data_IF_872685676087
#
_entry.id   IF_872685676087
#
_cell.length_a   1.000
_cell.length_b   1.000
_cell.length_c   1.000
_cell.angle_alpha   90.00
_cell.angle_beta   90.00
_cell.angle_gamma   90.00
#
_symmetry.space_group_name_H-M   'P 1'
#
loop_
_entity.id
_entity.type
_entity.pdbx_description
1 polymer ?
#
# COMPACT_ATOMS: atom_id res chain seq x y z
N UNK A 1 -10.87 -5.68 -21.55
CA UNK A 1 -12.71 -5.88 -22.07
C UNK A 1 -12.87 -6.13 -23.84
N UNK A 2 -13.39 -7.13 -23.61
CA UNK A 2 -14.39 -7.68 -25.20
C UNK A 2 -15.63 -7.25 -24.95
N UNK A 3 -15.82 -6.51 -25.36
CA UNK A 3 -17.41 -6.17 -25.30
C UNK A 3 -17.67 -6.27 -27.26
N UNK A 4 -18.51 -7.77 -26.78
CA UNK A 4 -19.60 -8.06 -28.08
C UNK A 4 -20.97 -7.66 -27.23
N UNK A 5 -21.85 -7.08 -27.83
CA UNK A 5 -23.05 -6.46 -27.52
C UNK A 5 -24.21 -7.98 -28.01
N UNK A 6 -24.86 -8.43 -26.48
CA UNK A 6 -26.62 -8.91 -27.18
C UNK A 6 -27.11 -8.91 -25.94
N UNK A 7 -28.21 -7.90 -25.81
CA UNK A 7 -29.61 -7.84 -25.58
C UNK A 7 -30.03 -9.01 -24.73
N UNK A 8 -30.62 -8.23 -23.67
CA UNK A 8 -31.68 -8.57 -22.81
C UNK A 8 -32.00 -10.18 -22.68
N UNK A 9 -32.40 -10.72 -21.45
CA UNK A 9 -33.41 -11.42 -21.24
C UNK A 9 -33.76 -11.07 -19.68
N UNK A 10 -34.38 -10.36 -19.47
CA UNK A 10 -34.84 -10.47 -17.88
C UNK A 10 -35.64 -12.00 -17.47
N UNK A 11 -35.06 -12.45 -16.71
CA UNK A 11 -35.74 -13.59 -16.04
C UNK A 11 -35.88 -13.03 -14.40
N UNK A 12 -37.76 -13.24 -14.10
CA UNK A 12 -37.97 -13.20 -12.85
C UNK A 12 -38.25 -14.28 -12.21
N UNK A 13 -37.82 -14.35 -10.79
CA UNK A 13 -38.13 -14.90 -9.19
C UNK A 13 -37.80 -16.51 -9.54
N UNK A 14 -37.54 -16.76 -8.14
CA UNK A 14 -38.78 -16.53 -7.02
C UNK A 14 -37.91 -16.62 -5.22
N UNK A 15 -38.45 -15.72 -4.47
CA UNK A 15 -38.00 -15.42 -2.92
C UNK A 15 -37.94 -16.92 -2.37
N UNK A 16 -36.93 -16.96 -1.45
CA UNK A 16 -36.96 -17.86 -0.32
C UNK A 16 -37.15 -16.55 0.99
N UNK A 17 -37.61 -16.63 1.81
CA UNK A 17 -37.16 -15.75 2.91
C UNK A 17 -36.84 -16.81 3.94
N UNK A 18 -35.97 -16.43 4.81
CA UNK A 18 -36.32 -17.50 6.19
C UNK A 18 -35.67 -16.16 7.13
N UNK A 19 -36.75 -15.74 8.26
CA UNK A 19 -36.14 -14.59 8.78
C UNK A 19 -35.60 -15.26 10.22
N UNK A 20 -35.31 -14.49 11.77
CA UNK A 20 -34.20 -14.38 12.36
C UNK A 20 -34.73 -15.12 13.43
N UNK A 21 -33.42 -15.50 13.88
CA UNK A 21 -33.37 -15.95 15.73
C UNK A 21 -32.19 -15.50 16.44
N UNK A 22 -32.60 -14.61 17.49
CA UNK A 22 -32.29 -14.92 18.75
C UNK A 22 -30.92 -14.70 18.75
N UNK A 23 -31.05 -12.66 19.55
CA UNK A 23 -30.03 -12.28 20.49
C UNK A 23 -29.71 -13.08 22.02
N UNK A 24 -28.51 -13.58 22.13
CA UNK A 24 -27.62 -13.26 23.64
C UNK A 24 -26.81 -13.29 23.69
N UNK A 25 -25.91 -12.20 24.93
CA UNK A 25 -25.01 -12.35 24.67
C UNK A 25 -24.44 -13.25 25.97
N UNK A 26 -23.41 -13.84 26.45
CA UNK A 26 -22.85 -13.72 27.76
C UNK A 26 -21.62 -13.95 27.79
N UNK A 27 -20.66 -13.23 28.90
CA UNK A 27 -19.25 -13.34 28.76
C UNK A 27 -18.84 -14.96 29.55
N UNK A 28 -17.78 -15.43 28.91
CA UNK A 28 -17.29 -16.39 29.29
C UNK A 28 -15.08 -16.15 29.49
N UNK A 29 -15.15 -15.82 30.45
CA UNK A 29 -13.30 -15.64 30.82
C UNK A 29 -13.04 -17.72 30.95
N UNK A 30 -11.49 -18.22 30.03
CA UNK A 30 -10.82 -19.18 30.21
C UNK A 30 -9.58 -18.65 29.80
N UNK A 31 -8.60 -18.67 30.74
CA UNK A 31 -7.18 -18.80 30.44
C UNK A 31 -6.74 -20.24 29.38
N UNK A 32 -5.95 -20.25 28.92
CA UNK A 32 -4.30 -20.53 29.09
C UNK A 32 -3.57 -20.51 27.93
N UNK A 33 -2.36 -20.19 28.00
CA UNK A 33 -1.32 -20.77 26.90
C UNK A 33 -0.66 -19.97 26.10
N UNK A 34 0.33 -19.36 26.77
CA UNK A 34 2.03 -18.23 25.99
C UNK A 34 2.41 -18.22 24.93
N UNK A 35 2.90 -17.40 24.85
CA UNK A 35 3.74 -16.65 25.06
C UNK A 35 4.37 -14.90 25.02
N UNK A 36 4.25 -14.42 25.93
CA UNK A 36 4.64 -12.73 25.62
C UNK A 36 6.05 -12.95 25.68
N UNK A 37 6.54 -11.84 25.19
CA UNK A 37 8.27 -12.10 25.45
C UNK A 37 8.41 -10.40 25.78
N UNK A 38 8.10 -10.48 27.26
CA UNK A 38 8.28 -9.05 27.75
C UNK A 38 9.76 -8.98 27.74
N UNK A 39 9.75 -7.54 27.19
CA UNK A 39 11.02 -6.68 27.65
C UNK A 39 10.86 -5.71 28.68
N UNK A 40 12.01 -5.76 29.63
CA UNK A 40 11.74 -4.80 30.82
C UNK A 40 11.97 -3.44 30.68
N UNK A 41 11.12 -2.87 31.11
CA UNK A 41 11.31 -1.49 31.49
C UNK A 41 12.41 -1.09 32.72
N UNK A 42 13.32 -0.66 32.64
CA UNK A 42 14.16 0.14 33.49
C UNK A 42 13.80 1.45 33.03
N UNK A 43 13.17 2.21 34.09
CA UNK A 43 12.98 3.75 34.72
C UNK A 43 14.68 4.11 34.64
N UNK A 44 14.70 5.11 34.29
CA UNK A 44 15.76 6.23 34.64
C UNK A 44 15.32 7.65 34.80
N UNK A 45 14.47 8.01 35.99
CA UNK A 45 14.07 9.55 36.14
C UNK A 45 15.02 10.42 36.73
N UNK A 46 15.98 11.14 35.85
CA UNK A 46 16.64 12.71 35.81
C UNK A 46 15.77 14.06 36.08
N UNK A 47 15.57 14.83 36.92
CA UNK A 47 14.66 16.06 36.83
C UNK A 47 16.58 17.04 36.30
N UNK A 48 15.76 17.74 35.36
CA UNK A 48 16.41 19.07 35.44
C UNK A 48 15.81 20.14 34.76
N UNK A 49 15.45 21.11 35.25
CA UNK A 49 14.58 22.42 35.19
C UNK A 49 15.42 23.26 34.50
N UNK A 50 15.37 24.12 33.30
CA UNK A 50 16.01 24.85 32.58
C UNK A 50 15.29 25.96 31.77
N UNK A 51 14.99 27.16 32.41
CA UNK A 51 14.11 28.07 31.41
C UNK A 51 13.84 28.34 29.97
N UNK A 52 12.47 28.78 29.45
CA UNK A 52 12.37 28.53 28.26
C UNK A 52 12.80 30.43 27.55
N UNK A 53 13.89 30.22 26.61
CA UNK A 53 14.00 31.75 25.70
C UNK A 53 13.83 31.12 24.49
N UNK A 54 12.92 31.64 23.88
CA UNK A 54 13.02 32.25 22.74
C UNK A 54 14.12 32.24 21.79
N UNK A 55 14.41 31.22 20.78
CA UNK A 55 15.47 31.24 19.92
C UNK A 55 15.41 30.61 18.46
N UNK A 56 15.24 31.46 17.66
CA UNK A 56 15.51 31.24 15.74
C UNK A 56 15.19 29.47 15.18
N UNK A 57 14.65 29.19 14.48
CA UNK A 57 14.72 27.95 14.02
C UNK A 57 16.57 28.01 13.02
N UNK A 58 17.09 26.67 13.76
CA UNK A 58 18.20 26.40 13.31
C UNK A 58 17.67 25.04 12.40
N UNK A 59 18.15 25.08 10.94
CA UNK A 59 18.10 23.61 10.39
C UNK A 59 18.75 22.62 11.30
N UNK A 60 18.12 21.53 11.36
CA UNK A 60 18.73 20.40 12.29
C UNK A 60 19.82 19.81 11.40
N UNK A 61 21.24 20.31 11.72
CA UNK A 61 22.22 19.70 10.95
C UNK A 61 22.93 18.40 12.34
N UNK A 62 22.16 17.88 12.77
CA UNK A 62 22.43 17.42 14.06
C UNK A 62 22.80 16.25 13.59
N UNK A 63 24.40 16.03 12.84
CA UNK A 63 24.40 14.78 12.17
C UNK A 63 24.24 13.55 13.06
N UNK A 64 23.22 13.01 11.95
CA UNK A 64 22.78 11.50 12.30
C UNK A 64 23.93 10.66 12.83
N UNK A 65 23.63 9.79 14.27
CA UNK A 65 24.68 9.11 15.14
C UNK A 65 25.30 8.21 13.80
N UNK A 66 26.26 7.80 13.76
CA UNK A 66 27.26 6.94 12.79
C UNK A 66 26.19 5.78 12.49
N UNK A 67 25.88 5.02 12.11
CA UNK A 67 25.00 3.18 10.94
C UNK A 67 23.34 4.15 11.70
N UNK A 68 23.39 5.26 11.66
CA UNK A 68 21.42 5.66 11.53
C UNK A 68 21.12 5.55 9.87
N UNK A 69 20.50 5.14 9.36
CA UNK A 69 19.47 5.10 8.18
C UNK A 69 18.74 6.15 8.18
N UNK A 70 18.58 7.23 7.44
CA UNK A 70 17.78 8.13 7.23
C UNK A 70 16.57 7.88 6.67
N UNK A 71 16.35 6.96 5.40
CA UNK A 71 15.05 6.35 4.90
C UNK A 71 15.62 6.61 3.46
N UNK A 72 14.69 6.58 2.85
CA UNK A 72 14.29 7.09 1.45
C UNK A 72 14.29 8.54 1.37
N UNK A 73 14.77 9.02 -0.01
CA UNK A 73 14.92 10.54 -0.14
C UNK A 73 13.07 10.55 -0.66
N UNK A 74 12.31 11.47 0.42
CA UNK A 74 10.94 11.56 -0.21
C UNK A 74 10.69 13.31 -1.08
N UNK A 75 11.62 13.33 -1.86
CA UNK A 75 11.54 14.31 -2.79
C UNK A 75 9.87 14.76 -3.22
N UNK A 76 9.42 15.82 -3.62
CA UNK A 76 8.65 15.98 -4.34
C UNK A 76 8.83 15.79 -5.84
N UNK A 77 8.48 15.35 -6.78
CA UNK A 77 9.13 15.44 -7.84
C UNK A 77 8.76 16.72 -8.68
N UNK A 78 10.10 17.03 -9.29
CA UNK A 78 9.92 18.86 -10.14
C UNK A 78 8.71 18.94 -10.84
N UNK A 79 7.83 18.18 -11.55
CA UNK A 79 7.37 18.14 -12.39
C UNK A 79 5.74 17.73 -11.83
N UNK A 80 5.71 17.69 -10.30
CA UNK A 80 4.44 17.89 -9.88
C UNK A 80 4.05 19.05 -8.67
N UNK A 81 4.74 20.33 -9.12
CA UNK A 81 4.59 21.16 -8.39
C UNK A 81 3.25 21.81 -9.37
N UNK A 82 2.49 22.47 -8.42
CA UNK A 82 0.90 22.98 -8.54
C UNK A 82 -0.08 21.98 -8.87
N UNK A 83 -0.03 20.55 -9.48
CA UNK A 83 -0.61 19.73 -9.76
C UNK A 83 -1.49 19.18 -9.22
N UNK A 84 -2.88 19.20 -9.56
CA UNK A 84 -4.07 18.57 -8.52
C UNK A 84 -3.44 17.18 -7.47
N UNK A 85 -4.42 17.28 -6.11
CA UNK A 85 -3.99 16.07 -5.54
C UNK A 85 -4.13 14.82 -6.29
N UNK A 86 -3.06 13.48 -6.62
CA UNK A 86 -3.24 12.23 -6.72
C UNK A 86 -3.17 11.24 -6.05
N UNK A 87 -3.36 9.91 -6.36
CA UNK A 87 -3.12 8.63 -5.75
C UNK A 87 -1.59 8.51 -6.68
N UNK A 88 -0.55 7.76 -6.16
CA UNK A 88 0.53 7.70 -7.65
C UNK A 88 0.26 6.57 -7.70
N UNK A 89 0.61 6.32 -9.43
CA UNK A 89 0.48 5.08 -9.79
C UNK A 89 1.47 5.46 -10.94
N UNK A 90 3.44 5.45 -10.73
CA UNK A 90 4.21 5.98 -11.38
C UNK A 90 5.26 4.55 -11.68
N UNK A 91 5.13 4.19 -13.33
CA UNK A 91 5.72 3.19 -13.69
C UNK A 91 7.29 2.96 -13.37
N UNK A 92 7.63 4.41 -13.33
CA UNK A 92 9.42 4.79 -12.80
C UNK A 92 9.45 4.49 -11.39
N UNK A 93 9.07 4.18 -10.50
CA UNK A 93 9.01 3.91 -9.11
C UNK A 93 10.08 2.96 -8.53
N UNK A 94 11.16 4.00 -7.63
CA UNK A 94 12.13 2.91 -7.48
C UNK A 94 13.04 3.01 -8.39
N UNK A 95 13.40 3.00 -10.21
CA UNK A 95 13.81 3.10 -11.08
C UNK A 95 14.62 4.99 -10.94
N UNK A 96 13.84 5.77 -10.87
CA UNK A 96 14.40 7.04 -10.80
C UNK A 96 14.90 7.56 -9.30
N UNK A 97 16.10 8.10 -8.85
CA UNK A 97 16.29 8.77 -7.98
C UNK A 97 15.28 9.68 -7.05
N UNK A 98 14.54 10.15 -7.73
CA UNK A 98 13.63 11.05 -7.30
C UNK A 98 12.01 10.36 -7.44
N UNK A 99 11.87 9.51 -7.38
CA UNK A 99 10.84 8.67 -7.38
C UNK A 99 10.77 6.93 -6.31
N UNK A 100 9.88 7.66 -5.45
CA UNK A 100 10.11 6.66 -4.35
C UNK A 100 9.67 5.05 -4.57
N UNK A 101 10.06 3.89 -4.13
CA UNK A 101 9.42 2.84 -4.68
C UNK A 101 7.99 2.80 -4.78
N UNK A 102 7.48 3.51 -3.37
CA UNK A 102 5.98 3.19 -3.12
C UNK A 102 4.77 4.35 -3.99
N UNK A 103 5.76 5.11 -5.44
CA UNK A 103 4.98 5.50 -5.52
C UNK A 103 3.84 4.73 -7.03
N UNK A 104 4.54 3.72 -7.50
CA UNK A 104 3.81 2.50 -7.79
C UNK A 104 2.78 1.79 -6.56
N UNK A 105 1.89 1.49 -6.14
CA UNK A 105 0.96 1.00 -5.42
C UNK A 105 1.57 -0.82 -4.88
N UNK A 106 1.76 -0.98 -3.80
CA UNK A 106 2.14 -2.35 -3.67
C UNK A 106 1.24 -3.04 -2.94
N UNK A 107 1.20 -4.43 -2.89
CA UNK A 107 1.35 -5.07 -4.13
C UNK A 107 0.71 -4.65 -5.88
N UNK A 108 1.83 -4.53 -6.59
CA UNK A 108 0.71 -4.42 -8.04
C UNK A 108 1.19 -5.36 -9.27
N UNK A 109 0.95 -5.89 -10.16
CA UNK A 109 1.20 -7.40 -11.14
C UNK A 109 2.22 -6.48 -12.00
N UNK A 110 2.46 -5.18 -12.40
CA UNK A 110 3.58 -5.17 -12.72
C UNK A 110 5.12 -5.02 -12.39
N UNK A 111 5.12 -5.03 -10.81
CA UNK A 111 5.81 -5.74 -10.06
C UNK A 111 6.17 -6.83 -10.30
N UNK A 112 5.25 -7.94 -11.04
CA UNK A 112 5.67 -9.50 -11.25
C UNK A 112 6.83 -9.49 -12.52
N UNK A 113 7.92 -10.30 -12.07
CA UNK A 113 8.68 -10.76 -13.58
C UNK A 113 9.21 -12.57 -13.43
N UNK A 114 8.96 -12.66 -14.48
CA UNK A 114 8.71 -14.55 -14.28
C UNK A 114 8.18 -15.18 -13.60
N UNK A 115 7.38 -14.49 -13.10
CA UNK A 115 6.49 -15.07 -11.77
C UNK A 115 6.88 -15.61 -10.40
N UNK A 116 7.88 -14.31 -10.35
CA UNK A 116 8.15 -13.63 -8.87
C UNK A 116 8.15 -12.38 -9.07
N UNK A 117 8.86 -12.15 -7.86
CA UNK A 117 8.70 -10.03 -7.19
C UNK A 117 9.74 -9.68 -7.71
N UNK A 118 9.47 -8.64 -8.38
CA UNK A 118 10.16 -7.47 -8.76
C UNK A 118 10.72 -6.22 -7.82
N UNK A 119 11.80 -7.07 -7.03
CA UNK A 119 12.66 -5.77 -5.99
C UNK A 119 13.25 -4.73 -6.15
N UNK A 120 13.26 -4.31 -7.99
CA UNK A 120 14.30 -3.60 -8.28
C UNK A 120 13.76 -2.20 -7.92
N UNK A 121 14.82 -1.51 -7.11
CA UNK A 121 14.38 -0.19 -6.84
C UNK A 121 13.58 -0.03 -5.61
N UNK A 122 13.54 -1.58 -4.65
CA UNK A 122 13.52 -1.65 -3.43
C UNK A 122 14.59 -0.51 -2.35
N UNK A 123 13.75 -0.06 -1.67
CA UNK A 123 14.72 0.26 -0.40
C UNK A 123 15.42 -0.17 0.39
N UNK A 124 16.39 0.14 0.36
CA UNK A 124 18.25 -0.71 0.76
C UNK A 124 18.37 -0.43 1.83
N UNK A 125 19.13 -0.43 2.76
CA UNK A 125 19.95 0.28 4.22
C UNK A 125 21.34 0.30 2.98
N UNK A 126 21.57 1.61 3.54
CA UNK A 126 23.09 2.12 3.28
C UNK A 126 24.49 0.75 3.32
N UNK A 127 25.09 0.18 2.45
CA UNK A 127 25.48 -0.86 3.00
C UNK A 127 27.12 -0.60 3.48
N UNK A 128 27.11 0.83 4.22
CA UNK A 128 28.47 1.73 5.37
C UNK A 128 27.64 1.80 6.41
N UNK A 129 26.28 1.43 6.83
CA UNK A 129 25.55 1.29 8.23
C UNK A 129 26.37 0.33 8.97
N UNK A 130 26.34 -1.06 8.36
CA UNK A 130 26.63 -1.61 9.11
C UNK A 130 26.27 -3.35 8.03
N UNK A 131 27.94 -3.66 7.32
CA UNK A 131 27.79 -4.73 6.38
C UNK A 131 27.12 -6.09 6.62
N UNK A 132 26.54 -6.27 8.00
CA UNK A 132 25.77 -7.49 8.71
C UNK A 132 24.64 -7.38 8.75
N UNK A 133 24.20 -6.23 8.18
CA UNK A 133 22.90 -5.74 8.96
C UNK A 133 22.31 -5.52 6.97
N UNK A 134 22.97 -4.86 6.59
CA UNK A 134 23.01 -4.91 4.96
C UNK A 134 22.51 -5.98 4.18
N UNK A 135 23.87 -7.04 4.43
CA UNK A 135 23.91 -8.46 4.00
C UNK A 135 22.76 -9.28 4.05
N UNK A 136 22.10 -9.03 5.53
CA UNK A 136 21.28 -10.10 6.26
C UNK A 136 19.69 -9.52 5.00
N UNK A 137 19.36 -8.05 5.17
CA UNK A 137 18.23 -7.25 4.38
C UNK A 137 18.32 -7.89 2.94
N UNK A 138 19.29 -7.91 2.43
CA UNK A 138 19.90 -8.33 1.12
C UNK A 138 19.75 -9.66 0.56
N UNK A 139 20.05 -10.58 1.63
CA UNK A 139 19.81 -12.10 1.26
C UNK A 139 18.25 -12.40 1.45
N UNK A 140 17.68 -11.99 2.33
CA UNK A 140 16.02 -11.86 2.82
C UNK A 140 15.57 -11.34 0.68
N UNK A 141 15.89 -10.35 0.55
CA UNK A 141 15.06 -9.34 -0.87
C UNK A 141 15.27 -11.11 -1.91
N UNK A 142 16.75 -11.08 -1.83
CA UNK A 142 17.49 -12.14 -2.59
C UNK A 142 16.61 -13.33 -2.83
N UNK A 143 16.04 -14.13 -1.69
CA UNK A 143 15.12 -14.97 -1.33
C UNK A 143 13.48 -14.92 -1.81
N UNK A 144 13.12 -13.55 -1.33
CA UNK A 144 11.62 -13.52 -2.21
C UNK A 144 11.88 -12.91 -3.24
N UNK A 145 12.71 -12.92 -4.17
CA UNK A 145 12.90 -12.85 -5.54
C UNK A 145 12.85 -14.21 -6.02
N UNK A 146 13.88 -15.01 -5.84
CA UNK A 146 13.98 -16.33 -6.13
C UNK A 146 12.77 -17.35 -5.71
N UNK A 147 12.48 -16.69 -4.48
CA UNK A 147 11.32 -18.22 -4.04
C UNK A 147 10.08 -17.91 -3.78
N UNK A 148 9.06 -16.61 -3.69
CA UNK A 148 7.89 -16.16 -4.29
C UNK A 148 7.64 -16.31 -5.05
N UNK A 149 6.40 -17.05 -5.16
CA UNK A 149 5.15 -16.79 -6.39
C UNK A 149 4.07 -15.99 -5.90
N UNK A 150 4.63 -15.07 -6.44
CA UNK A 150 3.10 -13.80 -6.43
C UNK A 150 3.71 -13.26 -4.81
N UNK A 151 2.32 -12.64 -4.61
CA UNK A 151 2.29 -11.66 -3.65
C UNK A 151 1.46 -12.35 -1.62
N UNK A 152 2.17 -11.76 -0.86
CA UNK A 152 1.46 -12.14 0.65
C UNK A 152 -0.49 -12.47 0.45
N UNK A 153 -0.84 -13.46 0.87
CA UNK A 153 -2.39 -13.28 0.79
C UNK A 153 -3.13 -12.52 1.93
N UNK A 154 -2.25 -11.89 3.05
CA UNK A 154 -2.59 -11.18 4.42
C UNK A 154 -1.52 -9.85 4.28
N UNK A 155 -1.03 -9.61 2.95
CA UNK A 155 -0.43 -8.09 3.22
C UNK A 155 -1.10 -7.21 3.03
N UNK A 156 -0.53 -6.04 3.63
CA UNK A 156 -0.88 -4.56 3.03
C UNK A 156 -0.89 -4.38 1.92
N UNK A 157 -1.64 -3.53 1.27
CA UNK A 157 -1.99 -3.30 0.04
C UNK A 157 -1.66 -1.51 0.36
N UNK A 158 -0.72 -0.68 -0.21
CA UNK A 158 -0.10 0.14 0.25
C UNK A 158 -0.07 1.21 -1.33
N UNK A 159 -0.72 2.39 -0.56
CA UNK A 159 -0.59 3.45 -1.92
C UNK A 159 -0.02 4.41 -1.16
N UNK A 160 0.84 5.32 -2.10
CA UNK A 160 1.05 6.51 -1.61
C UNK A 160 0.43 7.91 -2.27
N UNK A 161 0.20 9.14 -2.02
CA UNK A 161 -0.61 10.31 -2.70
C UNK A 161 0.22 11.55 -1.97
N UNK A 162 0.04 12.29 -3.44
CA UNK A 162 0.82 13.47 -3.54
C UNK A 162 0.13 14.31 -2.30
N UNK A 163 -0.85 14.37 -1.60
CA UNK A 163 -1.47 15.08 -0.62
C UNK A 163 -2.05 13.69 0.57
N UNK A 164 -2.05 14.69 1.45
CA UNK A 164 -2.36 13.77 2.65
C UNK A 164 -4.04 13.27 2.51
N UNK A 165 -4.47 12.05 3.02
CA UNK A 165 -6.01 11.64 2.74
C UNK A 165 -6.76 12.15 3.72
N UNK A 166 -8.21 12.53 3.39
CA UNK A 166 -9.17 13.35 4.55
C UNK A 166 -9.80 12.25 4.85
N UNK A 167 -10.96 12.36 3.49
CA UNK A 167 -12.03 11.25 3.81
C UNK A 167 -11.09 9.86 3.16
N UNK A 168 -11.93 9.03 3.96
CA UNK A 168 -11.85 7.85 3.92
C UNK A 168 -12.61 6.60 3.54
N UNK A 169 -13.34 6.91 2.25
CA UNK A 169 -14.61 6.07 2.03
C UNK A 169 -14.31 5.60 0.38
N UNK A 170 -15.27 4.33 -0.08
CA UNK A 170 -14.72 4.76 -1.57
C UNK A 170 -13.85 3.03 -2.42
N UNK A 171 -13.27 2.65 -0.83
CA UNK A 171 -12.24 1.72 -0.81
C UNK A 171 -12.91 -0.05 -0.99
N UNK A 172 -12.32 -0.56 -1.94
CA UNK A 172 -13.34 -1.60 -2.17
C UNK A 172 -11.58 -2.68 -2.86
N UNK A 173 -11.83 -3.73 -2.17
CA UNK A 173 -11.22 -5.24 -2.96
C UNK A 173 -12.11 -6.06 -3.76
N UNK A 174 -11.80 -6.70 -4.26
CA UNK A 174 -13.13 -7.39 -5.57
C UNK A 174 -11.88 -8.22 -6.23
N UNK A 175 -12.74 -9.29 -6.18
CA UNK A 175 -11.92 -10.97 -6.92
C UNK A 175 -12.13 -10.55 -8.36
N UNK A 176 -11.03 -10.38 -9.15
CA UNK A 176 -11.33 -10.06 -10.70
C UNK A 176 -10.72 -11.49 -11.38
N UNK A 177 -10.57 -12.36 -10.94
CA UNK A 177 -10.16 -13.83 -11.53
C UNK A 177 -11.35 -14.56 -12.61
N UNK A 178 -11.40 -14.16 -13.65
CA UNK A 178 -12.08 -14.68 -14.69
C UNK A 178 -12.75 -16.09 -14.90
N UNK A 179 -11.98 -16.67 -14.16
CA UNK A 179 -12.42 -18.35 -13.92
C UNK A 179 -13.01 -18.66 -12.19
N UNK A 180 -12.68 -17.91 -11.43
CA UNK A 180 -12.73 -17.87 -9.87
C UNK A 180 -14.58 -18.07 -9.97
N UNK A 181 -14.94 -19.16 -8.92
CA UNK A 181 -16.10 -18.82 -8.67
C UNK A 181 -17.32 -17.89 -7.79
N UNK A 182 -16.14 -17.07 -7.32
CA UNK A 182 -16.38 -15.72 -6.60
C UNK A 182 -16.23 -14.80 -6.96
N UNK A 183 -15.74 -14.72 -8.78
CA UNK A 183 -15.73 -13.45 -9.32
C UNK A 183 -16.45 -12.40 -8.84
N UNK A 184 -16.26 -10.88 -8.96
CA UNK A 184 -17.00 -9.98 -7.95
C UNK A 184 -17.15 -10.08 -6.59
N UNK A 185 -16.83 -10.85 -6.29
CA UNK A 185 -16.89 -10.90 -4.77
C UNK A 185 -15.85 -10.13 -3.88
N UNK A 186 -16.73 -9.12 -2.97
CA UNK A 186 -15.58 -8.81 -2.28
C UNK A 186 -15.16 -9.56 -0.74
N UNK A 187 -13.82 -9.42 -0.58
CA UNK A 187 -13.37 -10.25 0.78
C UNK A 187 -14.29 -9.55 2.15
N UNK A 188 -14.71 -10.10 2.86
CA UNK A 188 -15.45 -9.75 4.23
C UNK A 188 -13.92 -8.88 4.96
N UNK A 189 -14.25 -8.16 5.66
CA UNK A 189 -13.41 -7.48 6.49
C UNK A 189 -12.51 -6.60 5.94
N UNK A 190 -12.29 -5.09 5.55
CA UNK A 190 -11.17 -4.64 5.26
C UNK A 190 -10.93 -3.96 6.83
N UNK A 191 -9.59 -3.68 6.95
CA UNK A 191 -8.99 -2.44 8.04
C UNK A 191 -8.07 -1.35 7.04
N UNK A 192 -8.10 -0.61 7.59
CA UNK A 192 -7.53 0.40 6.84
C UNK A 192 -6.87 1.31 7.71
N UNK A 193 -5.71 1.82 6.56
CA UNK A 193 -5.12 3.07 7.95
C UNK A 193 -4.32 3.89 6.60
N UNK A 194 -4.85 5.52 7.52
CA UNK A 194 -3.97 6.54 6.66
C UNK A 194 -3.26 7.60 7.88
N UNK A 195 -1.80 7.89 6.91
CA UNK A 195 -1.42 8.25 7.72
C UNK A 195 -0.80 9.28 6.88
N UNK A 196 -0.77 10.72 7.29
CA UNK A 196 -0.60 11.88 6.62
C UNK A 196 0.95 13.08 6.99
N UNK A 197 1.37 13.47 6.24
CA UNK A 197 2.51 14.57 6.66
C UNK A 197 3.61 14.12 6.93
N UNK A 198 4.58 14.82 6.86
CA UNK A 198 6.20 14.69 7.63
C UNK A 198 6.18 13.42 8.74
N UNK A 199 5.34 13.69 9.97
CA UNK A 199 5.50 12.34 10.52
C UNK A 199 5.70 11.14 10.48
N UNK A 200 4.65 10.66 9.51
CA UNK A 200 3.94 9.46 8.50
C UNK A 200 4.78 8.79 7.76
N UNK A 201 6.19 9.30 7.58
CA UNK A 201 7.33 9.22 6.90
C UNK A 201 8.20 7.76 7.99
N UNK A 202 8.65 7.22 7.10
CA UNK A 202 9.62 6.15 7.56
C UNK A 202 10.60 5.83 6.93
N UNK A 203 11.56 4.64 7.39
CA UNK A 203 12.82 4.76 6.45
C UNK A 203 12.32 4.19 5.05
N UNK A 204 11.50 3.39 5.20
CA UNK A 204 10.96 2.31 3.80
C UNK A 204 10.00 3.21 2.81
N UNK A 205 9.02 3.92 3.62
CA UNK A 205 7.16 4.72 2.83
C UNK A 205 7.58 5.96 3.08
N UNK A 206 7.55 7.15 2.36
CA UNK A 206 8.00 8.90 2.29
C UNK A 206 6.13 8.59 2.73
N UNK A 207 6.23 10.23 2.91
CA UNK A 207 4.75 10.43 3.44
C UNK A 207 3.26 10.40 2.80
N UNK A 208 2.23 10.50 3.53
CA UNK A 208 0.82 10.31 2.84
C UNK A 208 0.51 9.01 2.09
N UNK A 209 0.29 8.03 3.35
CA UNK A 209 0.33 6.75 2.35
C UNK A 209 -1.08 6.06 3.21
N UNK A 210 -1.75 4.88 2.15
CA UNK A 210 -2.95 4.28 2.83
C UNK A 210 -2.50 2.80 2.66
N UNK A 211 -2.55 2.08 3.88
CA UNK A 211 -2.88 1.29 4.14
C UNK A 211 -4.14 0.21 4.08
N UNK A 212 -4.20 -1.07 2.81
CA UNK A 212 -5.47 -1.53 3.01
C UNK A 212 -4.93 -3.30 3.54
N UNK A 213 -5.87 -3.83 4.42
CA UNK A 213 -5.37 -5.07 4.55
C UNK A 213 -6.73 -5.80 5.32
N UNK A 214 -6.64 -7.07 4.95
CA UNK A 214 -7.95 -8.03 5.19
C UNK A 214 -7.53 -8.12 6.93
N UNK A 215 -9.08 -8.24 7.42
CA UNK A 215 -9.22 -8.52 8.81
C UNK A 215 -8.34 -10.01 9.26
N UNK A 216 -7.66 -10.03 10.34
CA UNK A 216 -7.03 -11.29 11.01
C UNK A 216 -8.68 -12.58 11.16
N UNK A 217 -7.90 -13.39 10.10
CA UNK A 217 -8.68 -14.72 10.28
C UNK A 217 -9.20 -15.08 8.37
N UNK A 218 -9.48 -13.84 8.01
CA UNK A 218 -9.88 -13.27 6.35
C UNK A 218 -8.57 -13.03 5.73
N UNK A 219 -7.58 -14.20 4.72
CA UNK A 219 -6.73 -14.22 4.03
C UNK A 219 -7.30 -14.01 2.57
N UNK A 220 -7.13 -13.60 1.65
CA UNK A 220 -7.33 -13.51 0.48
C UNK A 220 -7.10 -15.01 -0.46
N UNK A 221 -8.04 -15.32 -0.79
CA UNK A 221 -7.50 -16.70 -1.87
C UNK A 221 -5.67 -16.59 -2.74
N UNK A 222 -5.27 -17.85 -2.49
CA UNK A 222 -4.41 -17.68 -3.34
C UNK A 222 -4.63 -17.85 -4.52
N UNK A 223 -3.85 -18.15 -5.63
CA UNK A 223 -3.64 -17.94 -6.78
C UNK A 223 -4.78 -16.91 -7.69
N UNK A 224 -5.31 -16.08 -6.64
CA UNK A 224 -6.71 -14.94 -7.29
C UNK A 224 -5.99 -14.09 -7.30
N UNK A 225 -6.79 -13.30 -8.34
CA UNK A 225 -6.12 -11.62 -8.84
C UNK A 225 -6.98 -10.62 -8.43
N UNK A 226 -6.45 -9.72 -7.50
CA UNK A 226 -7.73 -8.77 -7.02
C UNK A 226 -7.50 -7.34 -7.10
N UNK A 227 -8.60 -6.87 -7.28
CA UNK A 227 -8.38 -4.92 -7.67
C UNK A 227 -8.89 -4.51 -6.51
N UNK A 228 -8.18 -3.47 -5.87
CA UNK A 228 -8.30 -2.78 -5.27
C UNK A 228 -9.31 -1.60 -6.30
N UNK A 229 -10.19 -1.02 -5.19
CA UNK A 229 -10.60 0.04 -6.35
C UNK A 229 -10.79 1.07 -5.73
N UNK A 230 -10.14 2.52 -5.83
CA UNK A 230 -10.50 3.84 -4.94
C UNK A 230 -11.29 4.68 -5.84
N UNK A 231 -12.50 4.85 -5.21
CA UNK A 231 -13.56 5.96 -5.63
C UNK A 231 -13.36 7.24 -5.23
N UNK A 232 -14.30 7.96 -6.02
CA UNK A 232 -14.02 9.64 -5.99
C UNK A 232 -14.66 10.09 -4.40
N UNK A 233 -15.03 8.58 -3.65
CA UNK A 233 -15.56 9.21 -2.33
C UNK A 233 -14.40 9.36 -1.50
N UNK A 234 -13.05 8.75 -2.07
CA UNK A 234 -12.21 8.91 -0.96
C UNK A 234 -11.49 10.88 -1.29
N UNK A 235 -11.19 11.41 -0.76
CA UNK A 235 -10.83 13.00 -0.97
C UNK A 235 -9.58 12.92 0.34
N UNK A 236 -8.96 14.22 -0.47
CA UNK A 236 -7.42 14.45 0.12
C UNK A 236 -7.93 15.90 1.37
N UNK A 237 -7.00 15.93 2.01
CA UNK A 237 -6.90 16.78 3.68
C UNK A 237 -7.57 17.47 3.20
N UNK A 238 -7.06 18.84 2.61
CA UNK A 238 -6.91 19.74 1.88
C UNK A 238 -8.39 20.02 1.28
N UNK A 239 -8.62 18.91 0.87
CA UNK A 239 -10.52 19.60 0.11
C UNK A 239 -10.19 19.50 -1.44
N UNK A 240 -11.41 18.89 -2.23
CA UNK A 240 -10.88 19.18 -3.96
C UNK A 240 -11.27 17.08 -3.77
N UNK A 241 -10.95 17.21 -5.16
CA UNK A 241 -10.92 15.71 -5.45
C UNK A 241 -9.44 14.89 -5.63
N UNK A 242 -9.02 13.91 -5.75
CA UNK A 242 -8.15 12.98 -5.98
C UNK A 242 -8.45 12.87 -7.67
N UNK A 243 -7.16 13.49 -8.45
CA UNK A 243 -7.04 12.77 -9.92
C UNK A 243 -6.03 11.42 -10.17
N UNK A 244 -6.53 10.53 -11.14
CA UNK A 244 -5.87 9.80 -11.76
C UNK A 244 -4.28 9.95 -11.99
N UNK A 245 -3.33 9.44 -11.69
CA UNK A 245 -1.91 9.74 -12.50
C UNK A 245 -2.15 8.80 -13.72
N UNK A 246 -1.08 9.76 -15.10
CA UNK A 246 -1.06 9.97 -15.94
C UNK A 246 -1.00 8.37 -16.71
N UNK A 247 0.05 7.48 -15.61
CA UNK A 247 0.21 6.54 -16.14
C UNK A 247 -0.58 5.46 -15.75
N UNK A 248 -1.86 5.80 -14.71
CA UNK A 248 -2.51 4.73 -14.49
C UNK A 248 -3.40 4.87 -15.82
N UNK A 249 -3.89 6.05 -16.32
CA UNK A 249 -5.14 6.25 -17.23
C UNK A 249 -4.19 5.88 -18.46
N UNK A 250 -3.23 5.83 -18.33
CA UNK A 250 -2.04 4.87 -19.87
C UNK A 250 -2.55 3.55 -19.59
N UNK A 251 -2.94 3.03 -18.40
CA UNK A 251 -3.09 1.20 -18.40
C UNK A 251 -4.49 1.16 -18.85
N UNK A 252 -5.60 2.32 -18.77
CA UNK A 252 -6.89 2.05 -19.08
C UNK A 252 -7.14 2.32 -20.05
N UNK A 253 -6.32 3.17 -21.23
CA UNK A 253 -6.96 3.76 -22.20
C UNK A 253 -6.80 2.37 -23.49
N UNK A 254 -7.69 2.60 -24.75
CA UNK A 254 -7.95 1.45 -25.86
C UNK A 254 -6.77 1.23 -26.43
N UNK A 255 -5.71 1.78 -26.73
CA UNK A 255 -4.87 1.73 -27.53
C UNK A 255 -3.20 1.57 -26.32
N UNK A 256 -2.78 1.04 -26.79
CA UNK A 256 -1.31 1.04 -26.06
C UNK A 256 -0.63 1.38 -25.93
N UNK A 257 0.38 2.04 -24.96
CA UNK A 257 1.21 3.14 -25.10
C UNK A 257 2.10 2.97 -26.32
N UNK A 258 2.88 3.66 -26.25
CA UNK A 258 4.03 4.11 -27.18
C UNK A 258 5.40 3.86 -26.84
N UNK A 259 5.39 4.29 -25.17
CA UNK A 259 6.67 3.87 -24.54
C UNK A 259 6.75 2.49 -23.89
N UNK A 260 7.81 1.53 -24.50
CA UNK A 260 7.90 0.19 -24.27
C UNK A 260 7.45 -0.80 -22.68
N UNK A 261 7.84 0.10 -21.90
CA UNK A 261 7.49 -0.09 -20.81
C UNK A 261 6.20 -0.35 -20.17
N UNK A 262 5.55 1.29 -20.50
CA UNK A 262 4.19 1.39 -20.01
C UNK A 262 3.44 0.72 -20.98
N UNK A 263 3.98 0.09 -21.96
CA UNK A 263 3.35 -1.09 -22.99
C UNK A 263 2.79 -2.21 -22.80
N UNK A 264 4.63 -2.47 -21.79
CA UNK A 264 4.56 -4.02 -21.46
C UNK A 264 3.21 -3.93 -19.83
N UNK A 265 3.94 -2.82 -18.80
CA UNK A 265 2.60 -2.60 -17.73
C UNK A 265 1.32 -2.83 -18.51
N UNK A 266 0.64 -1.88 -19.47
CA UNK A 266 -0.88 -2.38 -19.93
C UNK A 266 -1.43 -3.95 -20.54
N UNK A 267 -0.32 -3.97 -21.12
CA UNK A 267 -1.11 -5.20 -20.93
C UNK A 267 -0.94 -6.31 -20.14
N UNK A 268 -0.35 -5.77 -18.68
CA UNK A 268 -0.86 -6.64 -17.62
C UNK A 268 -2.23 -6.23 -17.07
N UNK A 269 -2.73 -5.15 -17.69
CA UNK A 269 -4.12 -4.25 -16.86
C UNK A 269 -5.21 -4.32 -17.75
N UNK A 270 -5.17 -4.69 -19.42
CA UNK A 270 -5.98 -4.71 -20.70
C UNK A 270 -6.88 -5.43 -19.48
N UNK A 271 -8.31 -5.52 -19.48
CA UNK A 271 -9.22 -6.84 -19.56
C UNK A 271 -8.84 -7.69 -20.54
#
# INVERSE_FOLDING_TARGET
MRWRSLVLLAAALPSLACEPYGSASTSATAADGSASAATETTGATSGGSGEATEGTATDSDGGLPPGFWPGVVCAPAADEEGKAPRVYFDLRAGKEPDRDYFRLPFPADVRLKNGGLDLEGFPRPPTDLDPAYGAVVERWLKHLEGDLAGFAVNGAILFRSSAGIGTLAGVTVVDITPSSPSYGDKPGGLRFRAENGTPSRNNYICENWLAIETVDGVPLRPATTYAVVLDHALKPAGGGDFVADDDFAAMLADAAPADASAKAAWQTFKP
#
